data_IF_655474906821
#
_entry.id   IF_655474906821
#
_cell.length_a   1.000
_cell.length_b   1.000
_cell.length_c   1.000
_cell.angle_alpha   90.00
_cell.angle_beta   90.00
_cell.angle_gamma   90.00
#
_symmetry.space_group_name_H-M   'P 1'
#
loop_
_entity.id
_entity.type
_entity.pdbx_description
1 polymer ?
#
# COMPACT_ATOMS: atom_id res chain seq x y z
N UNK A 1 0.35 -41.08 -47.30
CA UNK A 1 0.29 -39.11 -46.52
C UNK A 1 0.56 -39.32 -45.22
N UNK A 2 1.49 -39.55 -44.71
CA UNK A 2 1.61 -39.54 -43.03
C UNK A 2 0.83 -38.66 -42.39
N UNK A 3 0.26 -38.91 -41.01
CA UNK A 3 -0.26 -37.49 -40.98
C UNK A 3 0.83 -37.15 -39.70
N UNK A 4 0.87 -35.70 -39.52
CA UNK A 4 1.48 -34.76 -38.37
C UNK A 4 1.11 -35.10 -37.11
N UNK A 5 2.12 -36.01 -36.52
CA UNK A 5 1.66 -36.06 -34.95
C UNK A 5 1.30 -34.80 -34.33
N UNK A 6 0.64 -34.94 -33.01
CA UNK A 6 -0.05 -34.13 -32.32
C UNK A 6 0.93 -33.87 -31.08
N UNK A 7 2.24 -34.08 -31.38
CA UNK A 7 2.67 -33.89 -30.03
C UNK A 7 4.13 -32.54 -30.33
N UNK A 8 3.70 -32.02 -31.98
CA UNK A 8 4.38 -31.01 -32.18
C UNK A 8 3.51 -29.93 -33.27
N UNK A 9 2.63 -29.45 -31.87
CA UNK A 9 1.66 -28.09 -31.72
C UNK A 9 2.59 -26.99 -31.63
N UNK A 10 3.22 -26.40 -32.32
CA UNK A 10 4.13 -25.32 -31.95
C UNK A 10 5.00 -25.41 -30.41
N UNK A 11 6.47 -25.47 -30.84
CA UNK A 11 7.44 -25.36 -29.61
C UNK A 11 7.41 -23.76 -29.78
N UNK A 12 6.40 -23.08 -29.45
CA UNK A 12 6.65 -21.74 -29.99
C UNK A 12 7.40 -20.75 -29.24
N UNK A 13 7.74 -21.20 -27.77
CA UNK A 13 8.74 -20.76 -26.81
C UNK A 13 10.15 -21.06 -27.33
N UNK A 14 10.58 -22.09 -28.21
CA UNK A 14 11.68 -22.72 -28.28
C UNK A 14 12.19 -22.42 -29.96
N UNK A 15 11.37 -22.40 -30.70
CA UNK A 15 11.64 -22.17 -31.70
C UNK A 15 10.86 -20.73 -32.75
N UNK A 16 10.29 -20.04 -32.10
CA UNK A 16 9.93 -18.68 -32.35
C UNK A 16 10.82 -17.70 -31.99
N UNK A 17 11.86 -17.92 -31.01
CA UNK A 17 12.74 -16.62 -30.13
C UNK A 17 13.83 -17.03 -31.16
N UNK A 18 14.36 -16.46 -32.36
CA UNK A 18 15.10 -16.30 -32.73
C UNK A 18 16.54 -15.26 -32.15
N UNK A 19 15.59 -15.49 -30.93
CA UNK A 19 17.29 -14.83 -29.87
C UNK A 19 17.21 -15.59 -29.56
N UNK A 20 19.48 -15.70 -29.97
CA UNK A 20 20.03 -16.63 -28.91
C UNK A 20 19.71 -16.19 -27.55
N UNK A 21 20.37 -17.49 -26.67
CA UNK A 21 20.67 -16.77 -25.30
C UNK A 21 21.56 -15.87 -25.28
N UNK A 22 20.99 -14.64 -24.45
CA UNK A 22 22.00 -13.86 -24.97
C UNK A 22 23.46 -14.21 -23.96
N UNK A 23 24.35 -14.11 -24.03
CA UNK A 23 25.86 -14.20 -23.37
C UNK A 23 25.38 -13.34 -21.83
N UNK A 24 25.59 -13.63 -20.46
CA UNK A 24 25.47 -13.51 -19.61
C UNK A 24 25.78 -11.85 -19.09
N UNK A 25 25.08 -11.17 -19.35
CA UNK A 25 25.45 -9.24 -18.78
C UNK A 25 25.84 -9.34 -17.95
N UNK A 26 27.19 -8.71 -17.19
CA UNK A 26 27.91 -8.41 -16.15
C UNK A 26 27.23 -7.11 -15.57
N UNK A 27 26.24 -7.69 -14.82
CA UNK A 27 25.39 -6.39 -14.10
C UNK A 27 26.70 -5.22 -13.10
N UNK A 28 26.54 -4.37 -13.88
CA UNK A 28 27.00 -3.25 -13.53
C UNK A 28 27.24 -2.98 -11.89
N UNK A 29 28.60 -3.06 -11.49
CA UNK A 29 28.78 -2.98 -9.65
C UNK A 29 28.72 -4.25 -8.87
N UNK A 30 28.33 -5.19 -9.75
CA UNK A 30 28.24 -6.90 -9.02
C UNK A 30 29.73 -7.64 -9.68
N UNK A 31 30.49 -7.79 -8.65
CA UNK A 31 31.60 -8.58 -8.53
C UNK A 31 31.28 -10.26 -9.05
N UNK A 32 31.96 -10.56 -9.75
CA UNK A 32 31.94 -12.32 -10.16
C UNK A 32 32.08 -13.41 -8.96
N UNK A 33 32.93 -12.72 -8.04
CA UNK A 33 32.98 -13.83 -6.31
C UNK A 33 31.31 -13.77 -5.96
N UNK A 34 30.29 -12.15 -6.20
CA UNK A 34 29.30 -12.15 -5.53
C UNK A 34 28.74 -13.08 -6.37
N UNK A 35 28.20 -13.05 -7.69
CA UNK A 35 27.16 -13.89 -8.06
C UNK A 35 27.74 -15.04 -7.99
N UNK A 36 28.85 -15.75 -7.38
CA UNK A 36 29.33 -17.09 -7.27
C UNK A 36 28.33 -17.48 -6.06
N UNK A 37 28.92 -16.83 -5.21
CA UNK A 37 28.37 -16.80 -3.32
C UNK A 37 26.98 -16.27 -3.63
N UNK A 38 26.11 -15.99 -4.52
CA UNK A 38 24.74 -15.75 -4.71
C UNK A 38 24.39 -16.93 -4.91
N UNK A 39 25.02 -17.58 -6.11
CA UNK A 39 24.66 -19.10 -6.51
C UNK A 39 24.86 -20.17 -5.42
N UNK A 40 25.99 -19.91 -4.84
CA UNK A 40 25.97 -20.86 -3.37
C UNK A 40 24.96 -20.85 -2.52
N UNK A 41 23.98 -19.64 -2.53
CA UNK A 41 23.56 -19.25 -1.36
C UNK A 41 22.21 -20.28 -1.84
N UNK A 42 21.50 -20.14 -3.27
CA UNK A 42 20.76 -20.30 -3.69
C UNK A 42 20.72 -22.14 -3.98
N UNK A 43 22.05 -22.64 -4.61
CA UNK A 43 21.96 -24.06 -4.13
C UNK A 43 22.03 -24.47 -2.81
N UNK A 44 22.43 -23.77 -1.74
CA UNK A 44 22.26 -24.53 -0.47
C UNK A 44 20.78 -24.18 -0.33
N UNK A 45 20.34 -23.16 -0.45
CA UNK A 45 18.56 -22.62 -0.38
C UNK A 45 17.89 -24.05 -1.02
N UNK A 46 18.09 -24.38 -2.07
CA UNK A 46 17.40 -25.56 -2.90
C UNK A 46 17.52 -26.60 -2.18
N UNK A 47 18.95 -27.08 -1.94
CA UNK A 47 19.44 -28.53 -1.22
C UNK A 47 18.16 -28.50 -0.13
N UNK A 48 18.08 -27.85 1.00
CA UNK A 48 17.67 -27.41 2.36
C UNK A 48 15.90 -27.68 1.81
N UNK A 49 15.70 -27.16 0.45
CA UNK A 49 13.87 -27.23 0.21
C UNK A 49 14.03 -29.01 -0.21
N UNK A 50 14.62 -29.31 -1.14
CA UNK A 50 15.22 -30.92 -0.87
C UNK A 50 15.15 -31.62 -0.07
N UNK A 51 16.07 -31.84 0.46
CA UNK A 51 15.95 -32.27 1.71
C UNK A 51 15.10 -32.15 2.82
N UNK A 52 14.56 -31.05 2.85
CA UNK A 52 13.01 -30.76 3.54
C UNK A 52 11.94 -31.80 2.81
N UNK A 53 12.22 -32.00 1.72
CA UNK A 53 11.16 -32.47 1.32
C UNK A 53 11.31 -33.89 1.14
N UNK A 54 12.64 -34.59 1.52
CA UNK A 54 13.03 -35.81 1.58
C UNK A 54 13.31 -36.38 3.30
N UNK A 55 12.65 -35.54 4.11
CA UNK A 55 13.18 -35.85 5.63
C UNK A 55 11.79 -36.64 5.89
N UNK A 56 11.81 -38.32 6.72
CA UNK A 56 10.83 -38.47 7.04
C UNK A 56 9.30 -37.94 8.01
N UNK A 57 8.37 -38.51 8.17
CA UNK A 57 7.28 -37.95 9.02
C UNK A 57 7.31 -37.46 10.01
N UNK A 58 8.17 -38.14 10.72
CA UNK A 58 8.70 -38.20 12.13
C UNK A 58 9.50 -36.91 12.65
N UNK A 59 10.83 -36.49 11.66
CA UNK A 59 11.46 -35.21 11.45
C UNK A 59 11.29 -33.87 11.21
N UNK A 60 10.29 -34.14 10.64
CA UNK A 60 9.18 -33.01 10.42
C UNK A 60 8.22 -32.54 11.44
N UNK A 61 8.24 -33.34 12.03
CA UNK A 61 7.26 -32.80 13.30
C UNK A 61 8.03 -31.99 14.48
N UNK A 62 9.49 -32.57 14.98
CA UNK A 62 10.21 -32.08 15.37
C UNK A 62 10.37 -30.84 15.11
N UNK A 63 10.51 -30.22 13.68
CA UNK A 63 10.80 -28.49 13.29
C UNK A 63 9.82 -28.26 13.41
N UNK A 64 8.72 -28.61 13.63
CA UNK A 64 7.24 -27.82 13.98
C UNK A 64 6.96 -27.62 15.43
N UNK A 65 7.40 -28.31 16.20
CA UNK A 65 7.51 -28.32 17.79
C UNK A 65 8.80 -27.34 18.38
N UNK A 66 9.48 -27.20 17.61
CA UNK A 66 10.21 -25.67 17.71
C UNK A 66 9.22 -24.29 17.30
N UNK A 67 8.49 -24.30 18.21
CA UNK A 67 7.51 -23.11 17.72
C UNK A 67 7.96 -21.78 17.86
N UNK A 68 7.24 -20.75 16.95
CA UNK A 68 7.49 -19.97 17.08
C UNK A 68 6.44 -18.96 18.28
N UNK A 69 7.86 -18.49 19.27
CA UNK A 69 6.81 -17.76 20.19
C UNK A 69 5.93 -16.47 20.15
N UNK A 70 5.02 -17.22 20.69
CA UNK A 70 3.98 -16.16 20.35
C UNK A 70 3.93 -15.24 21.07
N UNK A 71 4.50 -15.38 22.66
CA UNK A 71 4.83 -13.91 22.88
C UNK A 71 5.90 -13.03 22.30
N UNK A 72 6.53 -13.19 21.56
CA UNK A 72 7.68 -12.37 21.20
C UNK A 72 7.06 -11.89 19.66
N UNK A 73 6.22 -12.91 19.02
CA UNK A 73 5.91 -12.04 17.98
C UNK A 73 4.53 -11.31 18.02
N UNK A 74 3.95 -11.35 19.16
CA UNK A 74 3.04 -10.41 19.89
C UNK A 74 3.52 -9.33 20.60
N UNK A 75 4.60 -9.23 21.06
CA UNK A 75 5.18 -7.82 21.82
C UNK A 75 5.95 -6.90 20.90
N UNK A 76 6.10 -7.63 19.93
CA UNK A 76 7.07 -7.03 18.70
C UNK A 76 5.81 -5.74 17.90
N UNK A 77 5.59 -4.65 18.50
CA UNK A 77 5.16 -3.37 18.22
C UNK A 77 5.79 -3.37 16.27
N UNK A 78 4.53 -2.76 15.99
CA UNK A 78 5.08 -2.08 14.78
C UNK A 78 5.80 -0.77 14.67
N UNK A 79 6.92 -0.77 14.42
CA UNK A 79 8.23 0.96 14.47
C UNK A 79 7.28 1.94 13.95
N UNK A 80 6.70 1.40 12.79
CA UNK A 80 5.59 2.90 12.31
C UNK A 80 4.47 3.31 13.37
N UNK A 81 3.89 1.89 13.96
CA UNK A 81 3.10 2.46 15.11
C UNK A 81 3.36 3.26 15.77
N UNK A 82 4.52 2.91 17.01
CA UNK A 82 5.12 3.30 17.79
C UNK A 82 6.06 5.23 17.27
N UNK A 83 6.24 5.13 16.02
CA UNK A 83 6.42 6.65 15.67
C UNK A 83 5.16 7.63 15.71
N UNK A 84 3.95 6.68 14.77
CA UNK A 84 2.82 7.89 15.10
C UNK A 84 2.34 8.23 16.45
N UNK A 85 2.42 6.89 17.43
CA UNK A 85 1.70 7.32 18.64
C UNK A 85 3.12 8.15 19.52
N UNK A 86 4.16 8.32 19.35
CA UNK A 86 4.77 9.40 19.80
C UNK A 86 4.49 10.66 18.96
N UNK A 87 4.21 10.86 17.97
CA UNK A 87 3.94 12.00 17.30
C UNK A 87 2.94 13.15 17.63
N UNK A 88 1.55 11.90 17.95
CA UNK A 88 0.20 12.19 18.61
C UNK A 88 0.55 12.51 19.61
N UNK A 89 1.24 11.79 20.77
CA UNK A 89 1.26 12.34 22.27
C UNK A 89 2.44 13.53 21.71
N UNK A 90 3.16 13.84 21.20
CA UNK A 90 4.08 15.14 21.01
C UNK A 90 2.59 16.25 20.67
N UNK A 91 2.04 15.87 19.75
CA UNK A 91 1.05 16.87 19.14
C UNK A 91 -0.08 17.38 20.46
N UNK A 92 -0.77 16.30 21.43
CA UNK A 92 -1.64 16.52 22.38
C UNK A 92 -1.04 16.98 24.09
N UNK A 93 0.48 16.89 23.99
CA UNK A 93 1.63 18.11 24.58
C UNK A 93 1.40 19.25 24.20
N UNK A 94 1.60 19.80 22.77
CA UNK A 94 1.71 20.90 22.67
C UNK A 94 0.69 22.02 22.78
N UNK A 95 -0.86 21.03 22.40
CA UNK A 95 -1.74 21.10 21.93
C UNK A 95 -2.42 21.81 24.00
N UNK A 96 -1.82 21.51 24.45
CA UNK A 96 -2.11 21.30 26.36
C UNK A 96 -1.34 22.40 26.93
N UNK A 97 0.39 22.95 25.93
CA UNK A 97 1.15 24.08 26.12
C UNK A 97 0.08 25.53 25.68
N UNK A 98 -0.46 24.96 24.79
CA UNK A 98 -0.99 26.04 24.17
C UNK A 98 -2.55 26.43 24.48
N UNK A 99 -2.89 25.78 25.31
CA UNK A 99 -4.31 26.34 25.69
C UNK A 99 -4.07 26.80 27.58
N UNK A 100 -2.79 25.90 27.96
CA UNK A 100 -1.66 26.43 29.42
C UNK A 100 -1.32 28.38 29.37
N UNK A 101 -1.31 28.62 28.01
CA UNK A 101 -0.67 29.85 27.77
C UNK A 101 -1.57 30.71 27.42
N UNK A 102 -3.29 30.27 26.49
CA UNK A 102 -4.56 31.02 26.73
C UNK A 102 -5.52 31.11 27.55
N UNK A 103 -5.32 30.24 28.56
CA UNK A 103 -5.67 30.16 30.14
C UNK A 103 -4.76 31.74 31.17
N UNK A 104 -3.33 31.41 30.38
CA UNK A 104 -2.70 32.21 31.38
C UNK A 104 -3.05 33.93 30.74
N UNK A 105 -3.45 33.77 29.41
CA UNK A 105 -3.57 35.43 28.99
C UNK A 105 -4.96 35.34 29.08
N UNK A 106 -6.07 34.84 29.05
CA UNK A 106 -7.33 35.05 29.52
C UNK A 106 -7.37 35.59 30.80
N UNK A 107 -6.80 34.81 31.79
CA UNK A 107 -6.68 35.36 33.17
C UNK A 107 -6.05 36.65 33.25
N UNK A 108 -4.97 37.11 32.72
CA UNK A 108 -4.94 38.28 32.47
C UNK A 108 -5.53 39.31 31.80
N UNK A 109 -6.39 39.10 30.95
CA UNK A 109 -7.75 40.32 30.64
C UNK A 109 -8.76 40.23 31.30
N UNK A 110 -8.92 39.53 32.53
CA UNK A 110 -9.68 39.29 33.32
C UNK A 110 -9.86 39.97 34.46
N UNK A 111 -8.37 40.01 34.96
CA UNK A 111 -7.64 41.06 36.02
C UNK A 111 -7.65 42.46 35.61
N UNK A 112 -6.78 42.71 34.18
CA UNK A 112 -7.14 43.96 33.40
C UNK A 112 -8.68 44.93 33.63
N UNK A 113 -9.66 43.68 32.85
CA UNK A 113 -10.68 44.38 32.75
C UNK A 113 -11.51 44.35 34.34
N UNK A 114 -11.38 43.92 35.02
CA UNK A 114 -11.95 44.34 36.01
C UNK A 114 -10.83 45.03 37.54
N UNK A 115 -9.67 45.85 36.76
CA UNK A 115 -9.19 46.88 37.16
C UNK A 115 -8.19 46.30 38.54
N UNK A 116 -8.40 44.86 38.81
CA UNK A 116 -7.57 44.44 39.88
C UNK A 116 -5.51 44.50 39.82
N UNK A 117 -5.14 45.28 38.40
CA UNK A 117 -3.91 45.54 38.24
C UNK A 117 -3.17 46.53 38.57
N UNK A 118 -2.17 46.91 39.68
CA UNK A 118 -1.75 48.27 40.01
C UNK A 118 -1.47 49.22 38.87
N UNK A 119 -1.73 50.40 38.86
CA UNK A 119 -1.36 51.41 37.24
C UNK A 119 0.08 51.26 37.51
N UNK A 120 0.81 51.26 38.29
CA UNK A 120 2.13 51.17 38.48
C UNK A 120 2.40 49.64 37.57
N UNK A 121 2.32 48.78 37.79
CA UNK A 121 2.30 47.60 37.14
C UNK A 121 2.13 46.79 35.32
N UNK A 122 1.01 47.68 35.37
CA UNK A 122 0.46 47.80 34.32
C UNK A 122 1.55 48.52 33.33
N UNK A 123 1.95 49.75 33.74
CA UNK A 123 2.44 50.76 32.86
C UNK A 123 3.70 50.01 32.42
N UNK A 124 4.50 49.40 33.77
CA UNK A 124 5.80 48.95 33.38
C UNK A 124 6.46 47.57 32.44
N UNK A 125 4.86 46.85 32.62
CA UNK A 125 4.76 45.25 32.19
C UNK A 125 4.20 45.13 30.78
N UNK A 126 3.34 45.61 30.45
CA UNK A 126 2.16 45.67 29.51
C UNK A 126 1.87 46.92 28.83
N UNK A 127 2.63 47.88 29.05
CA UNK A 127 2.19 48.89 28.14
C UNK A 127 3.63 49.41 27.21
N UNK A 128 3.30 49.54 25.75
CA UNK A 128 4.30 49.44 24.39
C UNK A 128 4.93 51.09 25.02
N UNK A 129 6.12 50.85 24.98
CA UNK A 129 7.10 52.05 24.67
C UNK A 129 7.56 52.38 23.61
N UNK A 130 6.35 53.45 22.82
CA UNK A 130 6.61 53.63 21.40
C UNK A 130 7.83 54.52 20.73
N UNK A 131 8.97 55.49 21.80
CA UNK A 131 10.08 55.80 22.06
C UNK A 131 10.80 54.96 21.81
N UNK A 132 11.00 53.83 22.43
CA UNK A 132 12.34 52.51 22.85
C UNK A 132 12.09 51.66 21.53
N UNK A 133 10.86 51.38 21.13
CA UNK A 133 10.37 50.69 19.64
C UNK A 133 11.30 50.88 18.67
N UNK A 134 10.72 52.28 18.44
CA UNK A 134 11.37 52.93 17.54
C UNK A 134 12.99 52.72 17.00
N UNK A 135 13.86 52.68 18.11
CA UNK A 135 15.16 52.57 17.87
C UNK A 135 15.82 51.29 18.12
N UNK A 136 14.83 49.97 18.62
CA UNK A 136 15.50 48.58 18.97
C UNK A 136 14.84 47.78 17.63
N UNK A 137 15.44 47.73 16.73
CA UNK A 137 15.40 46.62 15.60
C UNK A 137 16.54 45.56 15.72
N UNK A 138 17.34 45.93 16.25
CA UNK A 138 18.46 45.11 16.24
C UNK A 138 18.97 44.44 17.29
N UNK A 139 18.39 44.00 18.42
CA UNK A 139 18.32 43.26 19.77
C UNK A 139 17.64 42.56 20.56
N UNK A 140 17.04 41.54 20.10
CA UNK A 140 16.53 40.71 21.34
C UNK A 140 14.95 40.46 20.36
N UNK A 141 15.19 38.67 20.40
CA UNK A 141 13.70 37.63 20.17
C UNK A 141 13.76 37.26 18.38
N UNK A 142 14.43 36.76 17.67
CA UNK A 142 15.12 35.87 16.72
C UNK A 142 14.16 34.30 17.20
N UNK A 143 12.63 34.71 17.03
CA UNK A 143 12.03 33.81 16.82
C UNK A 143 12.14 33.11 15.03
N UNK A 144 12.70 32.26 14.77
CA UNK A 144 12.65 31.53 13.37
C UNK A 144 11.08 31.57 12.65
N UNK A 145 10.26 31.73 13.34
CA UNK A 145 8.87 30.90 12.98
C UNK A 145 8.56 32.07 12.08
N UNK A 146 8.90 33.71 12.26
CA UNK A 146 8.29 35.33 12.05
C UNK A 146 8.90 35.48 10.85
N UNK A 147 10.39 34.99 10.52
CA UNK A 147 10.84 35.41 9.33
C UNK A 147 10.09 34.74 7.78
N UNK A 148 9.06 33.63 7.75
CA UNK A 148 8.35 33.45 6.66
C UNK A 148 6.93 34.34 6.16
N UNK A 149 6.95 35.36 6.88
CA UNK A 149 5.29 36.10 6.82
C UNK A 149 5.64 37.91 6.67
N UNK A 150 6.74 38.24 6.91
CA UNK A 150 7.23 39.59 6.79
C UNK A 150 7.14 40.12 5.64
N UNK A 151 7.36 39.47 4.73
CA UNK A 151 7.95 39.92 3.31
C UNK A 151 7.62 40.60 1.90
N UNK A 152 6.01 40.99 2.39
CA UNK A 152 5.11 40.90 1.27
C UNK A 152 3.90 42.12 1.32
N UNK A 153 4.18 43.48 2.73
CA UNK A 153 3.56 43.99 2.65
C UNK A 153 3.76 45.38 2.53
N UNK A 154 4.42 46.01 1.73
CA UNK A 154 4.90 47.27 0.92
C UNK A 154 3.55 47.91 0.56
N UNK A 155 2.88 48.61 1.34
CA UNK A 155 1.75 49.45 0.63
C UNK A 155 2.44 50.66 0.08
N UNK A 156 3.10 50.82 -0.66
CA UNK A 156 3.20 52.25 -1.30
C UNK A 156 2.24 53.08 -0.95
N UNK A 157 2.33 54.43 -0.15
CA UNK A 157 1.52 55.46 0.06
C UNK A 157 1.77 56.56 -0.76
N UNK A 158 1.56 56.76 -2.40
CA UNK A 158 1.30 57.64 -3.09
C UNK A 158 0.66 57.98 -4.17
N UNK A 159 -0.28 59.08 -3.97
CA UNK A 159 -1.14 59.26 -5.03
C UNK A 159 -2.44 58.81 -4.48
N UNK A 160 -3.40 60.43 -4.25
CA UNK A 160 -3.57 60.99 -4.65
C UNK A 160 -5.26 61.08 -5.11
N UNK A 161 -5.82 62.10 -4.98
CA UNK A 161 -7.52 62.55 -4.71
C UNK A 161 -8.26 61.27 -5.92
N UNK A 162 -9.63 60.61 -5.56
CA UNK A 162 -10.42 60.45 -6.39
C UNK A 162 -10.71 58.97 -6.19
N UNK A 163 -11.81 58.19 -5.55
CA UNK A 163 -11.86 56.66 -5.86
C UNK A 163 -12.86 56.11 -5.02
N UNK A 164 -14.31 57.11 -4.46
CA UNK A 164 -15.03 56.68 -3.35
C UNK A 164 -16.53 55.91 -4.52
N UNK A 165 -16.11 54.90 -5.35
CA UNK A 165 -16.70 54.73 -6.23
C UNK A 165 -16.51 52.94 -6.59
N UNK A 166 -15.15 52.22 -6.17
CA UNK A 166 -14.81 51.00 -6.29
C UNK A 166 -14.85 49.71 -5.33
N UNK A 167 -15.40 50.08 -4.20
CA UNK A 167 -15.49 49.14 -3.14
C UNK A 167 -16.34 47.66 -3.26
N UNK A 168 -17.75 48.35 -3.63
CA UNK A 168 -18.67 47.91 -3.98
C UNK A 168 -18.41 46.70 -5.11
N UNK A 169 -17.88 47.04 -6.26
CA UNK A 169 -17.73 46.57 -7.76
C UNK A 169 -16.46 45.21 -7.09
N UNK A 170 -15.82 45.27 -6.25
CA UNK A 170 -14.45 44.65 -5.87
C UNK A 170 -15.03 43.45 -4.87
N UNK A 171 -16.19 43.53 -4.44
CA UNK A 171 -17.11 43.16 -3.28
C UNK A 171 -17.98 41.89 -4.03
N UNK A 172 -18.29 42.57 -4.80
CA UNK A 172 -19.30 41.69 -5.65
C UNK A 172 -18.26 40.70 -7.07
N UNK A 173 -17.22 41.27 -7.62
CA UNK A 173 -16.17 40.09 -8.21
C UNK A 173 -15.93 39.32 -7.21
N UNK A 174 -15.40 39.02 -5.56
CA UNK A 174 -14.60 38.25 -4.98
C UNK A 174 -16.37 37.41 -4.48
N UNK A 175 -17.57 37.89 -4.15
CA UNK A 175 -18.99 36.79 -4.45
C UNK A 175 -18.98 36.20 -6.18
N UNK A 176 -18.83 36.56 -6.87
CA UNK A 176 -18.61 35.64 -8.00
C UNK A 176 -17.60 34.86 -8.18
N UNK A 177 -16.38 34.67 -7.77
CA UNK A 177 -15.12 34.00 -8.06
C UNK A 177 -15.17 33.24 -6.58
N UNK A 178 -16.02 32.89 -5.28
CA UNK A 178 -16.46 32.29 -4.55
C UNK A 178 -17.78 31.24 -4.94
N UNK A 179 -18.17 32.06 -5.94
CA UNK A 179 -19.42 30.88 -6.03
C UNK A 179 -19.14 30.42 -7.55
N UNK A 180 -18.23 30.77 -8.50
CA UNK A 180 -17.37 29.98 -9.15
C UNK A 180 -16.45 28.92 -8.59
N UNK A 181 -15.97 28.99 -7.63
CA UNK A 181 -14.75 28.24 -7.23
C UNK A 181 -15.98 26.85 -6.47
N UNK A 182 -17.15 27.31 -5.70
CA UNK A 182 -17.76 26.13 -4.96
C UNK A 182 -18.34 25.39 -6.09
N UNK A 183 -18.93 26.18 -7.35
CA UNK A 183 -19.53 25.16 -8.31
C UNK A 183 -18.53 24.36 -9.15
N UNK A 184 -17.18 24.58 -9.19
CA UNK A 184 -16.17 23.82 -9.67
C UNK A 184 -15.47 22.68 -8.73
N UNK A 185 -16.03 23.12 -6.96
CA UNK A 185 -15.83 22.22 -6.23
C UNK A 185 -16.74 21.25 -6.22
N UNK A 186 -18.19 21.77 -6.15
CA UNK A 186 -18.96 20.65 -6.59
C UNK A 186 -18.83 19.69 -7.82
N UNK A 187 -18.68 20.40 -9.01
CA UNK A 187 -18.11 19.76 -10.23
C UNK A 187 -17.21 18.41 -10.28
N UNK A 188 -15.89 19.28 -9.43
CA UNK A 188 -15.11 18.35 -9.01
C UNK A 188 -15.82 17.14 -7.79
N UNK A 189 -15.99 16.95 -7.05
CA UNK A 189 -16.99 16.27 -6.20
C UNK A 189 -17.51 15.40 -7.22
N UNK A 190 -18.74 15.49 -7.99
CA UNK A 190 -19.67 14.79 -8.92
C UNK A 190 -18.77 14.36 -9.61
N UNK A 191 -17.54 14.80 -10.40
CA UNK A 191 -16.97 13.94 -11.49
C UNK A 191 -15.90 12.46 -10.45
N UNK A 192 -15.43 12.62 -9.16
CA UNK A 192 -15.00 12.30 -8.40
C UNK A 192 -16.06 11.12 -8.07
N UNK A 193 -17.09 11.59 -7.66
CA UNK A 193 -18.19 10.24 -7.48
C UNK A 193 -18.53 9.25 -8.68
N UNK A 194 -18.27 10.05 -10.17
CA UNK A 194 -18.44 9.36 -10.89
C UNK A 194 -17.53 8.36 -11.54
N UNK A 195 -16.29 9.17 -11.37
CA UNK A 195 -15.10 8.39 -10.99
C UNK A 195 -14.87 7.29 -10.36
N UNK A 196 -15.13 7.08 -9.30
CA UNK A 196 -15.59 6.15 -8.11
C UNK A 196 -16.86 4.85 -8.50
N UNK A 197 -17.44 5.79 -9.18
CA UNK A 197 -18.72 4.93 -9.60
C UNK A 197 -18.27 3.54 -10.61
N UNK A 198 -17.67 3.94 -11.61
CA UNK A 198 -16.88 3.73 -12.49
C UNK A 198 -16.17 2.70 -12.14
N UNK A 199 -15.36 2.83 -11.21
CA UNK A 199 -14.22 1.95 -10.30
C UNK A 199 -14.28 0.78 -9.90
N UNK A 200 -15.96 1.16 -8.80
CA UNK A 200 -16.99 -0.12 -8.43
C UNK A 200 -17.47 -0.95 -9.42
N UNK A 201 -17.98 -0.27 -10.08
CA UNK A 201 -18.44 -1.56 -11.23
C UNK A 201 -17.15 -2.19 -12.22
N UNK A 202 -15.99 -1.96 -12.82
CA UNK A 202 -15.24 -2.65 -13.13
C UNK A 202 -14.93 -3.34 -11.78
N UNK A 203 -14.57 -3.07 -10.55
CA UNK A 203 -14.07 -4.12 -9.88
C UNK A 203 -15.02 -5.18 -10.04
N UNK A 204 -16.37 -5.09 -9.87
CA UNK A 204 -17.54 -5.99 -9.88
C UNK A 204 -17.83 -7.02 -10.95
N UNK A 205 -17.46 -6.46 -12.31
CA UNK A 205 -16.99 -7.01 -13.12
C UNK A 205 -16.04 -8.00 -12.98
N UNK A 206 -14.59 -7.86 -12.37
CA UNK A 206 -13.43 -7.83 -12.56
C UNK A 206 -13.73 -9.25 -11.61
N UNK A 207 -14.39 -9.33 -10.30
CA UNK A 207 -14.72 -10.06 -9.34
C UNK A 207 -15.41 -11.53 -10.24
N UNK A 208 -16.67 -10.87 -11.21
CA UNK A 208 -17.82 -12.02 -11.85
C UNK A 208 -16.97 -12.44 -12.47
N UNK A 209 -15.98 -12.20 -13.46
CA UNK A 209 -15.02 -13.05 -14.53
C UNK A 209 -13.75 -13.62 -13.56
N UNK A 210 -13.56 -13.04 -12.65
CA UNK A 210 -12.23 -14.34 -11.97
C UNK A 210 -13.05 -15.65 -11.61
N UNK A 211 -14.44 -15.09 -11.05
CA UNK A 211 -15.61 -16.20 -10.77
C UNK A 211 -16.05 -17.12 -11.79
N UNK A 212 -16.16 -16.75 -12.85
CA UNK A 212 -16.50 -17.61 -13.94
C UNK A 212 -14.77 -18.66 -14.58
N UNK A 213 -14.26 -18.15 -14.25
CA UNK A 213 -12.89 -18.50 -14.56
C UNK A 213 -12.92 -19.61 -13.60
N UNK A 214 -12.70 -19.61 -12.32
CA UNK A 214 -12.87 -20.49 -11.29
C UNK A 214 -13.79 -21.44 -11.23
N UNK A 215 -14.76 -21.52 -11.35
CA UNK A 215 -15.85 -22.37 -12.03
C UNK A 215 -15.20 -23.25 -13.18
N UNK A 216 -14.97 -22.35 -14.40
CA UNK A 216 -14.33 -23.33 -15.65
C UNK A 216 -13.14 -24.39 -15.14
N UNK A 217 -12.60 -23.69 -14.30
CA UNK A 217 -11.41 -24.22 -13.71
C UNK A 217 -11.62 -25.78 -13.15
N UNK A 218 -12.99 -25.19 -12.24
CA UNK A 218 -13.59 -26.59 -11.41
C UNK A 218 -14.28 -27.53 -12.10
N UNK A 219 -14.41 -27.32 -13.23
CA UNK A 219 -15.40 -27.98 -14.02
C UNK A 219 -14.17 -28.96 -14.64
N UNK A 220 -13.04 -28.03 -15.37
CA UNK A 220 -11.92 -28.81 -16.31
C UNK A 220 -11.76 -30.01 -15.32
N UNK A 221 -10.87 -29.66 -14.30
CA UNK A 221 -10.95 -30.71 -13.25
C UNK A 221 -11.15 -31.59 -13.16
N UNK A 222 -13.12 -31.64 -12.45
CA UNK A 222 -13.70 -32.55 -12.90
C UNK A 222 -13.77 -33.58 -13.54
N UNK A 223 -14.12 -32.77 -14.86
CA UNK A 223 -14.00 -33.58 -16.07
C UNK A 223 -12.54 -34.63 -16.18
N UNK A 224 -11.17 -34.32 -15.87
CA UNK A 224 -10.62 -35.07 -15.96
C UNK A 224 -10.13 -36.08 -15.02
N UNK A 225 -10.92 -35.70 -13.79
CA UNK A 225 -10.97 -36.88 -12.32
C UNK A 225 -12.13 -37.50 -13.44
N UNK A 226 -13.14 -37.43 -13.96
CA UNK A 226 -14.18 -38.80 -14.36
C UNK A 226 -13.03 -39.62 -15.79
N UNK A 227 -12.60 -38.83 -16.55
CA UNK A 227 -11.79 -39.43 -17.93
C UNK A 227 -11.11 -40.17 -17.14
N UNK A 228 -10.13 -40.01 -15.72
CA UNK A 228 -9.37 -40.97 -15.11
C UNK A 228 -9.93 -42.01 -14.80
N UNK A 229 -11.11 -41.79 -14.28
CA UNK A 229 -12.01 -42.84 -13.73
C UNK A 229 -12.18 -43.84 -14.57
N UNK A 230 -13.47 -43.37 -15.83
CA UNK A 230 -13.34 -44.00 -16.85
C UNK A 230 -12.34 -44.76 -17.44
N UNK A 231 -10.92 -44.41 -17.40
CA UNK A 231 -9.69 -45.00 -17.68
C UNK A 231 -9.24 -46.07 -17.18
N UNK A 232 -9.55 -46.08 -15.80
CA UNK A 232 -9.11 -46.89 -14.92
C UNK A 232 -10.49 -48.26 -15.01
N UNK A 233 -11.69 -47.86 -15.28
CA UNK A 233 -12.96 -48.89 -15.47
C UNK A 233 -12.55 -49.78 -16.32
N UNK A 234 -12.49 -49.03 -17.71
CA UNK A 234 -11.56 -49.73 -18.88
C UNK A 234 -11.11 -50.40 -18.69
N UNK A 235 -9.47 -50.69 -17.85
CA UNK A 235 -8.51 -51.00 -17.89
C UNK A 235 -8.73 -52.23 -16.79
N UNK A 236 -10.09 -52.02 -15.69
CA UNK A 236 -10.62 -53.54 -14.94
C UNK A 236 -11.14 -54.26 -15.61
N UNK A 237 -11.98 -53.58 -16.31
CA UNK A 237 -13.23 -54.43 -17.16
C UNK A 237 -11.85 -55.23 -18.49
N UNK A 238 -11.28 -54.76 -18.87
CA UNK A 238 -9.94 -55.13 -19.84
C UNK A 238 -9.34 -56.67 -18.69
N UNK A 239 -9.08 -56.35 -17.64
CA UNK A 239 -8.39 -57.24 -16.92
C UNK A 239 -9.61 -58.48 -16.47
N UNK A 240 -10.86 -57.71 -16.50
CA UNK A 240 -11.54 -59.12 -15.70
C UNK A 240 -11.88 -60.00 -16.63
N UNK A 241 -12.20 -59.28 -18.33
CA UNK A 241 -12.35 -60.35 -19.28
C UNK A 241 -11.45 -61.39 -19.60
N UNK A 242 -10.06 -60.43 -19.69
CA UNK A 242 -8.54 -60.94 -19.94
C UNK A 242 -8.44 -62.88 -18.99
N UNK A 243 -9.10 -62.12 -17.63
CA UNK A 243 -8.96 -63.28 -16.43
C UNK A 243 -10.16 -64.41 -17.13
N UNK A 244 -10.94 -64.11 -17.19
CA UNK A 244 -12.14 -65.04 -17.42
C UNK A 244 -12.08 -65.80 -18.78
N UNK A 245 -10.98 -64.91 -20.12
CA UNK A 245 -10.42 -65.79 -20.72
C UNK A 245 -9.68 -67.25 -20.50
N UNK A 246 -8.59 -66.56 -19.77
CA UNK A 246 -7.68 -67.17 -19.43
C UNK A 246 -8.60 -68.76 -18.28
N UNK A 247 -9.70 -68.64 -17.56
CA UNK A 247 -10.27 -69.43 -16.70
C UNK A 247 -10.92 -70.65 -17.55
N UNK A 248 -11.55 -69.50 -18.75
CA UNK A 248 -12.26 -70.95 -20.23
C UNK A 248 -10.86 -71.81 -20.56
N UNK A 249 -9.97 -71.09 -21.06
CA UNK A 249 -9.28 -71.79 -21.74
C UNK A 249 -8.28 -72.79 -20.45
N UNK A 250 -8.23 -72.54 -19.32
CA UNK A 250 -7.62 -73.71 -18.38
C UNK A 250 -8.70 -74.48 -18.32
N UNK A 251 -9.93 -74.72 -17.87
CA UNK A 251 -11.12 -75.62 -18.38
C UNK A 251 -11.20 -76.28 -19.61
N UNK A 252 -10.99 -75.32 -20.45
CA UNK A 252 -11.01 -76.26 -21.61
C UNK A 252 -9.19 -77.50 -21.70
N UNK A 253 -8.56 -76.78 -21.35
CA UNK A 253 -7.50 -77.99 -21.27
C UNK A 253 -7.43 -79.45 -20.47
N UNK A 254 -7.84 -78.89 -19.40
CA UNK A 254 -8.59 -79.67 -18.28
C UNK A 254 -9.57 -80.68 -19.04
N UNK A 255 -10.46 -80.46 -19.52
CA UNK A 255 -11.61 -80.98 -20.27
C UNK A 255 -11.18 -81.96 -21.23
N UNK A 256 -10.09 -81.73 -22.01
CA UNK A 256 -9.07 -82.26 -22.66
C UNK A 256 -8.67 -83.52 -22.55
N UNK A 257 -8.58 -84.20 -21.45
CA UNK A 257 -8.04 -85.17 -21.19
C UNK A 257 -9.45 -86.54 -20.84
#
# INVERSE_FOLDING_TARGET
MAEPNPRIRSMGWLTESTVMPKKQKVIQGVGPSSVVELKAELYKAQEEAKRSKDLDPGERKSRKERGINIADLMSKQNPGVEMRNRRDEQQTEAEQDVYAALERKAELYDKLARGDIADDERKERYSVDFFSKGGRIAEEDDDPREQRRGAEIAWSYNGGAGGSRDVESERETEREREEREREERERRRAAEEEAEGRRRQEAKELIQEVHKETVAGREKAAELKQRRQEQAEKTRERLKAAFLKKQAQKLRTQGAL
#
